data_IF_824635409109
#
_entry.id   IF_824635409109
#
_cell.length_a   1.000
_cell.length_b   1.000
_cell.length_c   1.000
_cell.angle_alpha   90.00
_cell.angle_beta   90.00
_cell.angle_gamma   90.00
#
_symmetry.space_group_name_H-M   'P 1'
#
loop_
_entity.id
_entity.type
_entity.pdbx_description
1 polymer ?
#
# COMPACT_ATOMS: atom_id res chain seq x y z
N UNK A 1 11.35 3.48 0.51
CA UNK A 1 9.58 4.28 1.78
C UNK A 1 10.08 3.21 2.99
N UNK A 2 10.19 3.42 3.88
CA UNK A 2 9.91 2.49 5.18
C UNK A 2 9.06 3.45 6.16
N UNK A 3 8.14 1.86 6.73
CA UNK A 3 7.16 2.62 7.95
C UNK A 3 7.83 2.64 9.13
N UNK A 4 7.54 3.86 9.76
CA UNK A 4 8.58 4.60 10.66
C UNK A 4 8.73 3.49 12.28
N UNK A 5 7.44 2.98 12.34
CA UNK A 5 7.69 1.84 13.69
C UNK A 5 8.68 0.48 13.32
N UNK A 6 7.78 -0.24 12.43
CA UNK A 6 9.23 -1.79 11.73
C UNK A 6 9.78 -1.79 10.80
N UNK A 7 9.48 -0.26 10.59
CA UNK A 7 11.43 0.08 9.23
C UNK A 7 10.85 -1.02 8.02
N UNK A 8 9.62 -1.55 7.68
CA UNK A 8 9.29 -2.51 6.60
C UNK A 8 9.26 -1.55 4.87
N UNK A 9 9.57 -1.69 4.26
CA UNK A 9 9.24 -1.44 2.96
C UNK A 9 8.63 -0.94 2.87
N UNK A 10 7.82 0.31 2.22
CA UNK A 10 6.58 0.31 1.85
C UNK A 10 6.46 0.66 0.32
N UNK A 11 5.71 -0.34 -0.41
CA UNK A 11 5.42 0.22 -1.69
C UNK A 11 4.29 1.02 -1.62
N UNK A 12 3.99 2.01 -2.28
CA UNK A 12 2.82 2.99 -2.27
C UNK A 12 2.16 2.77 -4.04
N UNK A 13 0.88 2.19 -3.96
CA UNK A 13 -0.20 1.77 -4.79
C UNK A 13 -1.20 2.33 -5.25
N UNK A 14 -1.32 2.32 -6.22
CA UNK A 14 -3.13 3.33 -6.31
C UNK A 14 -3.98 2.00 -6.11
N UNK A 15 -5.12 2.52 -5.38
CA UNK A 15 -5.92 1.47 -4.99
C UNK A 15 -6.54 0.53 -5.83
N UNK A 16 -6.69 1.10 -7.20
CA UNK A 16 -7.51 0.74 -8.67
C UNK A 16 -6.56 -0.65 -9.32
N UNK A 17 -5.38 -0.87 -8.73
CA UNK A 17 -4.60 -1.92 -9.03
C UNK A 17 -4.36 -2.63 -8.98
N UNK A 18 -5.16 -2.70 -7.25
CA UNK A 18 -5.48 -4.29 -6.43
C UNK A 18 -7.36 -4.26 -6.33
N UNK A 19 -7.69 -3.95 -7.40
CA UNK A 19 -9.22 -4.68 -7.95
C UNK A 19 -9.50 -6.21 -8.07
N UNK A 20 -10.69 -6.89 -7.12
CA UNK A 20 -10.73 -8.29 -6.88
C UNK A 20 -9.16 -8.67 -6.22
N UNK A 21 -8.34 -8.32 -5.44
CA UNK A 21 -7.29 -8.55 -4.59
C UNK A 21 -7.97 -7.91 -3.54
N UNK A 22 -8.54 -6.63 -3.31
CA UNK A 22 -8.78 -6.49 -1.70
C UNK A 22 -9.94 -6.70 -1.39
N UNK A 23 -10.48 -7.31 -0.28
CA UNK A 23 -11.57 -7.03 0.44
C UNK A 23 -13.18 -6.22 -0.35
N UNK A 24 -13.87 -6.60 -0.80
CA UNK A 24 -15.04 -5.63 -1.12
C UNK A 24 -14.96 -4.41 -0.64
N UNK A 25 -15.29 -4.65 0.98
CA UNK A 25 -16.19 -3.34 2.00
C UNK A 25 -14.55 -2.67 2.22
N UNK A 26 -13.25 -3.20 1.89
CA UNK A 26 -12.12 -1.98 1.54
C UNK A 26 -12.02 -1.30 0.63
N UNK A 27 -12.33 -2.53 -0.57
CA UNK A 27 -11.99 -1.75 -2.28
C UNK A 27 -13.49 -0.63 -2.35
N UNK A 28 -14.34 -0.99 -1.90
CA UNK A 28 -15.81 0.42 -1.70
C UNK A 28 -15.30 1.70 -0.86
N UNK A 29 -14.79 1.43 0.22
CA UNK A 29 -14.18 2.09 0.90
C UNK A 29 -12.65 3.18 0.74
N UNK A 30 -11.68 2.65 -0.31
CA UNK A 30 -10.67 3.41 -0.83
C UNK A 30 -11.48 4.09 -1.80
N UNK A 31 -12.76 4.14 -2.95
CA UNK A 31 -13.31 4.12 -4.15
C UNK A 31 -14.03 5.39 -3.39
N UNK A 32 -14.60 5.59 -2.41
CA UNK A 32 -15.60 6.76 -1.81
C UNK A 32 -14.63 7.91 -1.56
N UNK A 33 -14.43 9.24 -1.70
CA UNK A 33 -13.83 10.28 -1.94
C UNK A 33 -14.30 10.84 -0.84
N UNK A 34 -15.15 10.24 -0.26
CA UNK A 34 -16.30 11.47 1.10
C UNK A 34 -15.90 10.55 2.51
N UNK A 35 -15.22 9.90 2.22
CA UNK A 35 -14.81 8.97 3.60
C UNK A 35 -12.92 8.71 3.50
N UNK A 36 -12.89 8.76 4.89
CA UNK A 36 -11.48 8.36 4.68
C UNK A 36 -11.06 6.79 4.87
N UNK A 37 -9.94 6.79 4.28
CA UNK A 37 -9.26 5.34 3.82
C UNK A 37 -9.41 4.38 4.64
N UNK A 38 -9.27 5.05 5.97
CA UNK A 38 -9.01 4.20 7.45
C UNK A 38 -10.39 3.84 8.30
N UNK A 39 -11.60 4.77 7.85
CA UNK A 39 -12.33 4.42 8.56
C UNK A 39 -13.36 2.81 7.86
N UNK A 40 -12.85 1.92 7.34
CA UNK A 40 -13.30 0.97 7.47
C UNK A 40 -12.71 0.24 8.39
N UNK A 41 -11.26 0.31 9.29
CA UNK A 41 -10.69 -0.64 10.49
C UNK A 41 -11.60 -1.11 11.38
N UNK A 42 -12.55 -0.06 11.72
CA UNK A 42 -13.42 -0.78 12.75
C UNK A 42 -14.28 -2.12 12.37
N UNK A 43 -14.66 -2.00 11.19
CA UNK A 43 -15.61 -2.83 10.55
C UNK A 43 -14.67 -3.95 10.52
N UNK A 44 -13.33 -4.05 10.60
CA UNK A 44 -12.21 -5.41 9.90
C UNK A 44 -11.69 -5.81 11.00
N UNK A 45 -12.20 -5.08 12.69
CA UNK A 45 -11.25 -5.49 13.53
C UNK A 45 -11.43 -6.39 14.45
N UNK A 46 -13.08 -7.18 13.98
CA UNK A 46 -13.50 -8.24 14.31
C UNK A 46 -13.33 -10.04 12.93
N UNK A 47 -12.50 -9.35 12.29
CA UNK A 47 -12.42 -10.16 11.08
C UNK A 47 -11.10 -11.00 10.97
N UNK A 48 -10.65 -11.91 10.54
CA UNK A 48 -9.31 -12.42 10.40
C UNK A 48 -8.37 -11.68 9.51
N UNK A 49 -9.23 -10.72 8.76
CA UNK A 49 -8.50 -9.66 7.74
C UNK A 49 -8.11 -8.74 8.68
N UNK A 50 -8.34 -8.00 9.60
CA UNK A 50 -7.95 -7.12 10.58
C UNK A 50 -6.22 -7.22 10.41
N UNK A 51 -6.03 -7.80 10.76
CA UNK A 51 -4.14 -8.14 10.82
C UNK A 51 -3.53 -8.17 9.71
N UNK A 52 -3.88 -8.38 8.48
CA UNK A 52 -3.57 -7.69 6.83
C UNK A 52 -3.60 -6.18 6.89
N UNK A 53 -4.50 -4.98 7.58
CA UNK A 53 -3.86 -4.13 7.43
C UNK A 53 -3.91 -3.09 8.58
N UNK A 54 -2.96 -2.11 8.04
CA UNK A 54 -2.56 -1.11 9.20
C UNK A 54 -2.46 0.55 9.05
N UNK A 55 -2.19 1.29 10.05
CA UNK A 55 -2.03 2.55 9.63
C UNK A 55 -0.53 2.88 9.48
N UNK A 56 -0.55 3.64 8.73
CA UNK A 56 0.92 4.06 8.07
C UNK A 56 1.32 5.47 7.98
N UNK A 57 1.91 6.00 9.26
CA UNK A 57 2.05 7.77 8.70
C UNK A 57 3.13 7.55 8.08
N UNK A 58 2.95 9.09 7.34
CA UNK A 58 4.21 9.32 6.16
C UNK A 58 4.04 10.91 6.18
N UNK A 59 5.40 11.30 5.80
CA UNK A 59 6.02 12.66 5.74
C UNK A 59 6.24 12.72 4.33
N UNK A 60 5.25 13.79 3.44
CA UNK A 60 5.45 14.54 2.31
C UNK A 60 6.53 15.43 2.52
N UNK A 61 7.05 16.01 1.02
CA UNK A 61 8.23 17.46 1.16
C UNK A 61 7.73 18.20 1.15
N UNK A 62 6.62 18.58 1.10
CA UNK A 62 6.06 19.76 1.40
C UNK A 62 5.66 19.79 3.32
N UNK A 63 5.82 19.26 4.18
CA UNK A 63 5.52 19.28 5.56
C UNK A 63 3.57 18.73 5.84
N UNK A 64 3.04 18.21 4.85
CA UNK A 64 1.68 17.83 5.15
C UNK A 64 1.87 16.28 5.71
N UNK A 65 1.82 15.84 6.97
CA UNK A 65 2.11 14.51 7.72
C UNK A 65 0.83 14.10 7.11
N UNK A 66 0.49 12.87 6.68
CA UNK A 66 -0.60 12.07 6.34
C UNK A 66 -0.50 10.64 6.61
N UNK A 67 -1.70 10.04 6.87
CA UNK A 67 -1.98 8.45 6.23
C UNK A 67 -2.38 8.03 5.51
N UNK A 68 -2.05 6.51 5.76
CA UNK A 68 -1.94 5.71 4.28
C UNK A 68 -2.59 4.32 4.67
N UNK A 69 -3.64 3.75 4.61
CA UNK A 69 -4.28 2.13 4.80
C UNK A 69 -3.18 1.69 4.13
N UNK A 70 -2.38 0.76 5.07
CA UNK A 70 -1.53 -0.07 4.14
C UNK A 70 -1.80 -1.48 4.51
N UNK A 71 -1.85 -1.98 3.55
CA UNK A 71 -2.56 -3.64 3.79
C UNK A 71 -0.56 -4.66 3.42
N UNK A 72 -0.80 -5.31 4.24
CA UNK A 72 0.27 -6.47 4.35
C UNK A 72 -0.20 -8.06 4.00
N UNK A 73 0.12 -7.88 2.50
CA UNK A 73 -0.38 -9.13 1.71
C UNK A 73 1.28 -10.40 2.26
N UNK A 74 1.02 -11.67 2.32
CA UNK A 74 1.62 -12.89 2.83
C UNK A 74 3.41 -12.67 1.84
N UNK A 75 3.06 -12.69 -0.23
CA UNK A 75 4.42 -12.31 -0.70
C UNK A 75 4.14 -11.05 -1.31
N UNK A 76 5.32 -10.44 -1.39
CA UNK A 76 5.38 -9.92 -3.12
C UNK A 76 6.09 -9.94 -3.57
N UNK A 77 5.78 -10.31 -4.89
CA UNK A 77 6.82 -10.08 -6.26
C UNK A 77 6.77 -9.30 -7.16
N UNK A 78 8.14 -8.99 -7.50
CA UNK A 78 8.68 -8.31 -8.36
C UNK A 78 9.46 -8.32 -9.33
N UNK A 79 8.98 -8.27 -10.65
CA UNK A 79 9.54 -8.56 -11.72
C UNK A 79 9.87 -7.60 -12.88
N UNK A 80 11.22 -7.94 -13.12
CA UNK A 80 11.50 -6.84 -14.58
C UNK A 80 12.41 -7.82 -15.47
N UNK A 81 11.67 -8.20 -16.31
CA UNK A 81 12.34 -9.08 -17.56
C UNK A 81 12.14 -10.44 -16.95
N UNK A 82 13.42 -11.11 -17.30
CA UNK A 82 14.01 -12.58 -16.52
C UNK A 82 14.04 -12.50 -15.10
N UNK A 83 14.22 -10.84 -14.48
CA UNK A 83 14.53 -10.96 -13.44
C UNK A 83 13.35 -10.88 -12.31
N UNK A 84 13.59 -11.65 -11.41
CA UNK A 84 12.38 -11.40 -10.12
C UNK A 84 12.68 -11.34 -8.71
N UNK A 85 12.01 -10.42 -7.87
CA UNK A 85 12.30 -10.72 -6.76
C UNK A 85 11.30 -11.00 -5.68
N UNK A 86 11.54 -11.80 -5.00
CA UNK A 86 9.96 -12.59 -4.07
C UNK A 86 10.54 -12.09 -2.43
N UNK A 87 9.76 -11.53 -2.27
CA UNK A 87 9.47 -10.61 -0.67
C UNK A 87 8.29 -11.35 0.11
N UNK A 88 8.93 -12.17 1.09
CA UNK A 88 8.17 -12.82 1.81
C UNK A 88 7.91 -11.95 3.05
N UNK A 89 6.77 -11.47 3.59
CA UNK A 89 6.16 -10.66 5.25
C UNK A 89 7.01 -9.37 5.20
N UNK A 90 8.02 -8.92 4.29
CA UNK A 90 8.92 -7.75 4.78
C UNK A 90 8.75 -6.92 4.10
N UNK A 91 7.12 -6.59 3.59
CA UNK A 91 6.78 -5.43 2.93
C UNK A 91 5.48 -4.87 2.68
N UNK A 92 5.08 -3.90 2.77
CA UNK A 92 3.70 -3.17 3.55
C UNK A 92 3.27 -2.70 1.59
N UNK A 93 1.80 -2.78 1.12
CA UNK A 93 1.26 -1.58 0.09
C UNK A 93 0.63 -0.97 1.09
N UNK A 94 1.26 0.56 0.63
CA UNK A 94 0.60 1.59 1.21
C UNK A 94 -0.27 2.16 -0.27
N UNK A 95 -1.91 1.88 0.04
CA UNK A 95 -2.65 2.36 -0.54
C UNK A 95 -2.98 3.82 -1.22
N UNK A 96 -3.04 4.17 -2.05
CA UNK A 96 -3.32 5.40 -1.96
C UNK A 96 -4.44 5.87 -3.20
N UNK A 97 -5.15 6.90 -3.02
CA UNK A 97 -6.16 7.56 -4.11
C UNK A 97 -5.66 8.24 -5.03
N UNK A 98 -4.31 9.24 -4.90
CA UNK A 98 -4.37 9.81 -5.58
C UNK A 98 -3.17 9.17 -6.48
N UNK A 99 -3.41 9.50 -8.05
CA UNK A 99 -2.97 9.66 -8.75
C UNK A 99 -1.04 10.35 -8.57
N UNK A 100 -0.32 9.55 -9.84
CA UNK A 100 0.57 9.75 -9.49
C UNK A 100 1.54 11.22 -10.28
N UNK A 101 0.38 12.04 -10.81
CA UNK A 101 0.79 12.76 -11.74
C UNK A 101 -0.41 12.61 -13.06
N UNK A 102 -0.47 13.47 -13.54
CA UNK A 102 -1.39 13.62 -15.16
C UNK A 102 -0.96 13.02 -16.01
N UNK A 103 0.38 12.76 -16.44
CA UNK A 103 1.31 12.02 -17.42
C UNK A 103 2.12 11.23 -16.45
N UNK A 104 1.87 10.34 -15.18
CA UNK A 104 2.10 9.69 -14.49
C UNK A 104 2.35 7.91 -15.51
N UNK A 105 2.83 7.27 -16.01
CA UNK A 105 2.50 5.92 -16.64
C UNK A 105 2.87 4.69 -16.02
N UNK A 106 2.60 5.24 -14.44
CA UNK A 106 2.58 4.01 -13.24
C UNK A 106 1.64 4.19 -11.69
N UNK A 107 1.55 3.10 -11.56
CA UNK A 107 0.30 2.35 -10.59
C UNK A 107 1.05 2.53 -9.30
N UNK A 108 2.44 2.84 -9.33
CA UNK A 108 3.06 2.18 -8.24
C UNK A 108 4.37 2.77 -7.81
N UNK A 109 5.09 3.15 -6.66
CA UNK A 109 6.23 3.43 -6.32
C UNK A 109 7.01 2.49 -5.69
N UNK A 110 7.85 2.18 -5.78
CA UNK A 110 8.61 1.01 -5.54
C UNK A 110 10.00 1.72 -4.75
N UNK A 111 10.01 1.42 -3.34
CA UNK A 111 11.36 1.23 -2.63
C UNK A 111 12.54 1.11 -3.93
N UNK A 112 13.75 1.91 -4.31
CA UNK A 112 14.74 1.38 -4.83
C UNK A 112 15.33 -0.02 -4.21
N UNK A 113 15.59 -0.25 -2.96
CA UNK A 113 15.95 -1.25 -2.16
C UNK A 113 15.05 -2.84 -2.55
N UNK A 114 14.26 -2.68 -3.10
CA UNK A 114 13.88 -3.74 -3.61
C UNK A 114 14.43 -4.43 -4.53
N UNK A 115 14.70 -3.67 -5.57
CA UNK A 115 15.64 -4.10 -7.37
C UNK A 115 17.12 -4.39 -6.58
N UNK A 116 17.87 -3.85 -5.09
CA UNK A 116 19.04 -4.07 -5.17
C UNK A 116 18.90 -5.17 -3.95
N UNK A 117 18.12 -5.77 -3.14
CA UNK A 117 18.02 -6.71 -2.60
C UNK A 117 18.28 -8.38 -3.01
N UNK A 118 18.54 -8.52 -4.48
CA UNK A 118 18.78 -9.91 -5.03
C UNK A 118 19.92 -10.00 -5.87
#
# INVERSE_FOLDING_TARGET
LREPFSQRLVIIVHYRSLEGLLPPEVYRCLSNPEVEPWDILPNLAETAQARCFTLIPFSGLGARTGMLLGFKPDVVTVSRGERSWCFESSVVLGLTRRSFGPVAEYEALLPPELLQAG
#
